data_IF_216041892810
#
_entry.id   IF_216041892810
#
_cell.length_a   1.000
_cell.length_b   1.000
_cell.length_c   1.000
_cell.angle_alpha   90.00
_cell.angle_beta   90.00
_cell.angle_gamma   90.00
#
_symmetry.space_group_name_H-M   'P 1'
#
loop_
_entity.id
_entity.type
_entity.pdbx_description
1 polymer ?
#
# COMPACT_ATOMS: atom_id res chain seq x y z
N UNK A 1 2.56 8.23 54.72
CA UNK A 1 2.42 7.07 54.08
C UNK A 1 2.07 7.31 52.46
N UNK A 2 3.51 6.88 51.44
CA UNK A 2 3.26 6.85 50.18
C UNK A 2 2.48 5.73 49.42
N UNK A 3 1.44 6.07 48.87
CA UNK A 3 0.43 5.12 48.03
C UNK A 3 0.58 6.48 46.94
N UNK A 4 0.38 6.97 45.89
CA UNK A 4 0.40 5.61 44.75
C UNK A 4 1.21 6.32 43.89
N UNK A 5 2.15 5.37 42.70
CA UNK A 5 3.11 5.26 42.03
C UNK A 5 3.07 4.29 41.20
N UNK A 6 1.53 3.75 41.12
CA UNK A 6 1.75 2.77 39.99
C UNK A 6 1.04 2.90 38.73
N UNK A 7 0.66 4.38 38.31
CA UNK A 7 -0.50 4.22 37.51
C UNK A 7 -0.16 4.85 36.34
N UNK A 8 0.86 5.20 36.25
CA UNK A 8 1.95 6.17 34.62
C UNK A 8 2.16 4.95 33.88
N UNK A 9 2.85 4.16 34.18
CA UNK A 9 3.42 2.44 33.27
C UNK A 9 2.64 2.22 32.84
N UNK A 10 1.34 1.69 33.29
CA UNK A 10 -0.12 1.08 32.76
C UNK A 10 -0.82 1.35 31.20
N UNK A 11 -0.39 2.98 31.79
CA UNK A 11 -1.00 3.52 30.99
C UNK A 11 -0.05 4.19 29.83
N UNK A 12 1.43 3.82 29.78
CA UNK A 12 1.72 4.15 28.74
C UNK A 12 2.03 2.44 28.33
N UNK A 13 2.01 1.62 28.83
CA UNK A 13 1.30 -0.13 28.23
C UNK A 13 0.53 0.07 27.35
N UNK A 14 -0.44 0.62 27.65
CA UNK A 14 -1.48 0.24 26.64
C UNK A 14 -1.62 1.10 25.38
N UNK A 15 -0.46 2.11 25.54
CA UNK A 15 -0.38 3.00 24.10
C UNK A 15 0.58 2.31 23.49
N UNK A 16 1.12 1.43 23.87
CA UNK A 16 1.72 0.37 22.53
C UNK A 16 1.32 -0.46 21.70
N UNK A 17 -0.26 -0.60 22.04
CA UNK A 17 -1.04 -1.57 22.04
C UNK A 17 -1.63 -1.17 20.28
N UNK A 18 -0.38 -1.66 19.34
CA UNK A 18 -1.30 -1.92 18.05
C UNK A 18 -1.01 -1.31 16.74
N UNK A 19 0.14 -0.81 16.44
CA UNK A 19 0.35 -0.74 15.32
C UNK A 19 0.09 -1.63 14.30
N UNK A 20 -1.01 -2.59 14.63
CA UNK A 20 -1.12 -3.58 13.12
C UNK A 20 -0.75 -3.32 11.72
N UNK A 21 0.20 -3.85 10.97
CA UNK A 21 0.58 -3.91 9.53
C UNK A 21 -0.26 -4.42 8.67
N UNK A 22 -0.56 -4.84 7.42
CA UNK A 22 -1.17 -5.52 6.45
C UNK A 22 0.48 -6.54 6.66
N UNK A 23 -0.43 -7.48 6.05
CA UNK A 23 0.68 -9.26 5.41
C UNK A 23 1.08 -8.62 4.50
N UNK A 24 2.60 -7.87 4.20
CA UNK A 24 3.10 -7.71 2.78
C UNK A 24 3.93 -8.80 2.19
N UNK A 25 3.77 -8.92 0.86
CA UNK A 25 4.44 -9.35 0.11
C UNK A 25 5.67 -8.92 -0.72
N UNK A 26 6.29 -9.03 -1.33
CA UNK A 26 7.34 -8.21 -2.51
C UNK A 26 7.50 -9.23 -3.59
N UNK A 27 7.52 -9.10 -4.75
CA UNK A 27 7.98 -9.11 -6.06
C UNK A 27 8.86 -8.61 -6.80
N UNK A 28 10.17 -8.85 -6.69
CA UNK A 28 10.45 -7.71 -8.00
C UNK A 28 11.03 -8.39 -9.38
N UNK A 29 10.55 -7.97 -10.58
CA UNK A 29 10.68 -8.21 -11.85
C UNK A 29 11.77 -8.01 -12.38
N UNK A 30 13.37 -8.65 -12.11
CA UNK A 30 14.33 -8.22 -13.00
C UNK A 30 13.95 -7.77 -14.59
N UNK A 31 14.75 -6.69 -14.92
CA UNK A 31 14.64 -6.40 -16.17
C UNK A 31 15.83 -6.92 -16.92
N UNK A 32 15.97 -7.90 -17.81
CA UNK A 32 17.36 -7.86 -19.05
C UNK A 32 17.49 -6.85 -19.80
N UNK A 33 16.58 -5.95 -20.36
CA UNK A 33 16.79 -5.25 -21.18
C UNK A 33 17.08 -4.02 -20.19
N UNK A 34 18.64 -3.65 -20.83
CA UNK A 34 19.09 -2.44 -19.39
C UNK A 34 18.11 -1.29 -20.09
N UNK A 35 18.07 -0.63 -18.41
CA UNK A 35 17.35 0.37 -18.29
C UNK A 35 16.86 1.83 -18.91
N UNK A 36 17.12 1.85 -20.49
CA UNK A 36 17.27 2.44 -21.07
C UNK A 36 16.12 3.74 -20.85
N UNK A 37 15.32 3.57 -20.16
CA UNK A 37 14.43 4.97 -19.70
C UNK A 37 13.50 4.66 -18.41
N UNK A 38 14.05 4.38 -17.72
CA UNK A 38 13.78 4.65 -16.10
C UNK A 38 12.81 6.17 -16.34
N UNK A 39 11.59 5.63 -16.92
CA UNK A 39 10.56 7.39 -16.73
C UNK A 39 11.02 8.13 -15.56
N UNK A 40 10.82 9.30 -14.87
CA UNK A 40 10.74 10.44 -14.28
C UNK A 40 9.44 10.15 -13.85
N UNK A 41 8.59 9.39 -14.51
CA UNK A 41 7.06 9.38 -13.75
C UNK A 41 6.54 8.04 -13.67
N UNK A 42 6.49 7.33 -12.22
CA UNK A 42 6.29 6.32 -12.03
C UNK A 42 4.52 6.07 -11.95
N UNK A 43 4.37 4.79 -12.33
CA UNK A 43 2.76 4.80 -12.42
C UNK A 43 2.46 3.39 -11.29
N UNK A 44 1.41 4.19 -10.29
CA UNK A 44 0.88 2.99 -9.50
C UNK A 44 0.30 2.11 -10.32
N UNK A 45 0.00 0.83 -10.42
CA UNK A 45 -1.39 0.03 -10.87
C UNK A 45 -2.16 -0.32 -9.46
N UNK A 46 -3.10 -0.30 -9.58
CA UNK A 46 -3.69 -1.07 -8.71
C UNK A 46 -4.85 -2.01 -9.40
N UNK A 47 -4.79 -3.50 -8.91
CA UNK A 47 -5.97 -4.61 -8.86
C UNK A 47 -6.90 -4.88 -8.06
N UNK A 48 -8.02 -4.30 -8.22
CA UNK A 48 -9.05 -4.12 -7.55
C UNK A 48 -10.09 -5.14 -7.65
N UNK A 49 -10.57 -6.01 -7.03
CA UNK A 49 -11.65 -6.96 -6.98
C UNK A 49 -12.50 -7.32 -5.74
N UNK A 50 -13.52 -7.69 -5.35
CA UNK A 50 -14.28 -8.13 -5.00
C UNK A 50 -14.24 -9.49 -4.19
N UNK A 51 -14.05 -9.24 -3.22
CA UNK A 51 -14.23 -11.01 -2.21
C UNK A 51 -15.66 -10.92 -1.43
N UNK A 52 -16.20 -12.11 -1.42
CA UNK A 52 -17.63 -12.41 -0.71
C UNK A 52 -17.51 -12.25 0.46
N UNK A 53 -17.95 -11.34 1.19
CA UNK A 53 -17.93 -11.04 2.36
C UNK A 53 -16.83 -9.89 2.68
N UNK A 54 -16.29 -9.41 2.03
CA UNK A 54 -15.11 -8.52 2.56
C UNK A 54 -14.88 -7.14 1.86
N UNK A 55 -15.23 -6.39 2.91
CA UNK A 55 -14.77 -5.44 2.87
C UNK A 55 -13.60 -4.62 2.40
N UNK A 56 -13.00 -3.58 1.52
CA UNK A 56 -11.75 -2.99 1.28
C UNK A 56 -11.83 -1.63 1.23
N UNK A 57 -11.50 -1.34 2.44
CA UNK A 57 -11.18 0.39 2.79
C UNK A 57 -9.75 0.67 2.48
N UNK A 58 -9.47 1.27 1.36
CA UNK A 58 -8.58 1.79 0.75
C UNK A 58 -7.90 3.07 0.97
N UNK A 59 -6.98 3.39 1.54
CA UNK A 59 -6.26 5.20 1.05
C UNK A 59 -4.99 4.84 0.85
N UNK A 60 -4.71 5.68 0.07
CA UNK A 60 -3.14 5.25 -0.73
C UNK A 60 -3.25 7.21 -0.58
N UNK A 61 -2.02 7.72 -0.17
CA UNK A 61 -1.37 8.83 -0.32
C UNK A 61 -0.02 9.29 -0.06
N UNK A 62 0.23 10.06 -0.56
CA UNK A 62 2.12 10.60 -0.71
C UNK A 62 2.82 10.45 0.66
N UNK A 63 4.28 11.17 0.94
CA UNK A 63 4.42 11.44 1.93
C UNK A 63 4.20 13.25 1.60
N UNK A 64 3.86 14.25 1.50
CA UNK A 64 3.00 15.24 1.06
C UNK A 64 1.70 15.15 2.08
N UNK A 65 1.41 13.67 2.32
CA UNK A 65 -0.51 13.66 2.29
C UNK A 65 -1.49 14.08 1.57
N UNK A 66 -0.64 14.40 0.05
CA UNK A 66 -1.67 14.48 -1.43
C UNK A 66 -2.10 12.31 -1.89
N UNK A 67 -3.68 13.06 -1.73
CA UNK A 67 -4.49 11.49 -1.80
C UNK A 67 -4.35 10.90 -3.57
N UNK A 68 -3.55 9.63 -3.43
CA UNK A 68 -3.95 9.34 -4.85
C UNK A 68 -4.34 8.13 -5.18
N UNK A 69 -5.26 7.11 -4.27
CA UNK A 69 -6.79 6.77 -4.57
C UNK A 69 -7.56 6.37 -3.16
N UNK A 70 -8.59 6.43 -2.79
CA UNK A 70 -9.40 6.02 -1.59
C UNK A 70 -10.17 4.95 -1.92
N UNK A 71 -10.84 4.05 -1.38
CA UNK A 71 -12.10 3.16 -1.70
C UNK A 71 -12.54 3.17 -0.21
N UNK A 72 -13.93 3.04 0.13
CA UNK A 72 -14.71 2.43 1.37
C UNK A 72 -16.07 1.28 1.09
N UNK A 73 -15.58 0.40 1.92
CA UNK A 73 -16.28 -0.61 1.38
C UNK A 73 -16.12 -1.49 0.25
N UNK A 74 -17.38 -1.87 -0.17
CA UNK A 74 -17.16 -2.75 -1.75
C UNK A 74 -16.72 -2.09 -2.47
N UNK A 75 -16.16 -2.63 -3.47
CA UNK A 75 -15.49 -1.88 -4.61
C UNK A 75 -16.96 -2.35 -5.78
N UNK A 76 -17.31 -0.65 -6.31
CA UNK A 76 -18.24 -0.91 -7.36
C UNK A 76 -18.39 -1.55 -8.42
N UNK A 77 -17.03 -1.77 -9.42
CA UNK A 77 -17.49 -2.68 -9.86
C UNK A 77 -17.30 -4.52 -9.58
N UNK A 78 -16.97 -5.44 -10.00
CA UNK A 78 -16.53 -6.83 -9.77
C UNK A 78 -15.05 -7.21 -9.87
N UNK A 79 -14.32 -6.81 -10.78
CA UNK A 79 -12.88 -6.63 -11.03
C UNK A 79 -12.67 -5.24 -11.64
N UNK A 80 -11.96 -4.52 -11.65
CA UNK A 80 -11.10 -3.35 -12.25
C UNK A 80 -9.42 -3.03 -11.84
N UNK A 81 -8.36 -2.63 -12.74
CA UNK A 81 -7.51 -2.29 -12.89
C UNK A 81 -7.06 -0.64 -13.61
N UNK A 82 -6.67 0.41 -12.42
CA UNK A 82 -6.40 0.92 -12.37
C UNK A 82 -4.93 1.57 -12.79
N UNK A 83 -4.18 2.61 -13.00
CA UNK A 83 -3.10 3.08 -13.43
C UNK A 83 -3.06 5.02 -13.02
N UNK A 84 -2.44 4.93 -11.98
CA UNK A 84 -2.20 6.08 -11.53
C UNK A 84 -1.24 6.49 -11.22
N UNK A 85 -1.39 8.08 -11.54
CA UNK A 85 0.36 9.00 -11.74
C UNK A 85 0.85 8.91 -10.24
N UNK A 86 1.59 8.16 -9.63
CA UNK A 86 2.90 8.71 -8.22
C UNK A 86 3.31 10.01 -8.91
N UNK A 87 2.88 11.07 -7.77
CA UNK A 87 3.72 12.38 -8.18
C UNK A 87 5.17 12.61 -7.93
N UNK A 88 6.25 12.92 -9.05
CA UNK A 88 7.45 12.96 -9.20
C UNK A 88 7.86 13.66 -7.64
N UNK A 89 9.21 12.86 -7.17
CA UNK A 89 10.18 12.76 -6.10
C UNK A 89 9.40 12.24 -4.99
N UNK A 90 8.16 11.59 -5.34
CA UNK A 90 8.06 11.07 -4.39
C UNK A 90 8.51 10.11 -3.65
N UNK A 91 8.70 9.53 -2.39
CA UNK A 91 9.71 8.34 -2.12
C UNK A 91 9.46 7.79 -1.38
N UNK A 92 7.88 7.49 -0.71
CA UNK A 92 6.85 6.22 -0.61
C UNK A 92 5.39 6.68 -0.62
N UNK A 93 4.72 5.53 -0.78
CA UNK A 93 3.27 6.03 -0.90
C UNK A 93 2.83 5.23 0.89
N UNK A 94 2.23 5.89 1.78
CA UNK A 94 1.43 5.47 2.43
C UNK A 94 0.00 4.86 2.21
N UNK A 95 0.01 3.54 2.94
CA UNK A 95 -1.30 2.65 2.52
C UNK A 95 -2.03 1.92 3.69
N UNK A 96 -3.06 2.46 3.76
CA UNK A 96 -3.73 2.46 5.20
C UNK A 96 -4.77 0.88 4.22
N UNK A 97 -5.15 0.19 4.67
CA UNK A 97 -5.92 -0.79 4.08
C UNK A 97 -6.40 -1.34 5.22
N UNK A 98 -7.91 -1.50 5.43
CA UNK A 98 -8.62 -1.95 6.46
C UNK A 98 -7.62 -1.64 7.94
N UNK A 99 -7.95 -0.45 8.39
CA UNK A 99 -7.83 0.48 9.00
C UNK A 99 -5.95 0.03 9.31
N UNK A 100 -5.15 -1.04 8.91
CA UNK A 100 -3.67 -1.13 9.28
C UNK A 100 -3.18 -0.30 8.20
N UNK A 101 -1.76 -0.14 8.89
CA UNK A 101 -1.33 1.36 7.57
C UNK A 101 0.31 0.70 7.35
N UNK A 102 0.65 1.08 5.94
CA UNK A 102 2.03 0.55 5.94
C UNK A 102 2.57 1.87 4.89
N UNK A 103 3.85 1.33 5.34
CA UNK A 103 4.79 2.46 4.19
C UNK A 103 5.66 1.58 2.88
N UNK A 104 5.00 2.00 2.14
CA UNK A 104 5.62 1.41 0.92
C UNK A 104 6.62 2.50 -0.06
N UNK A 105 7.79 1.97 0.00
CA UNK A 105 9.10 2.78 -0.71
C UNK A 105 8.74 2.76 -2.30
N UNK A 106 8.82 4.12 -2.71
CA UNK A 106 9.27 3.90 -4.29
C UNK A 106 10.06 3.17 -4.94
N UNK A 107 10.88 2.76 -5.45
CA UNK A 107 11.99 2.06 -6.18
C UNK A 107 12.12 2.42 -7.22
N UNK A 108 12.81 3.32 -7.59
CA UNK A 108 12.97 4.48 -8.73
C UNK A 108 13.74 3.76 -9.69
N UNK A 109 14.09 2.75 -9.62
CA UNK A 109 15.17 1.71 -10.61
C UNK A 109 13.73 0.42 -11.67
N UNK A 110 12.42 1.22 -10.56
CA UNK A 110 11.17 0.43 -11.69
C UNK A 110 10.80 1.42 -11.66
N UNK A 111 9.82 1.21 -13.20
CA UNK A 111 8.45 2.22 -13.73
C UNK A 111 7.04 1.97 -13.19
N UNK A 112 6.77 0.88 -12.73
CA UNK A 112 5.79 0.36 -12.19
C UNK A 112 5.40 -0.41 -10.78
N UNK A 113 5.46 0.69 -10.03
CA UNK A 113 4.77 -0.19 -8.60
C UNK A 113 2.98 -0.62 -8.69
N UNK A 114 3.03 -1.89 -8.31
CA UNK A 114 1.83 -2.76 -8.20
C UNK A 114 1.57 -3.20 -7.49
N UNK A 115 -0.24 -2.71 -6.63
CA UNK A 115 -0.77 -3.10 -5.75
C UNK A 115 -2.03 -3.97 -5.83
N UNK A 116 -2.08 -5.02 -5.25
CA UNK A 116 -2.99 -5.90 -5.26
C UNK A 116 -3.50 -5.95 -3.68
N UNK A 117 -4.81 -5.58 -3.55
CA UNK A 117 -5.18 -6.22 -2.36
C UNK A 117 -5.98 -7.36 -2.09
N UNK A 118 -5.85 -8.59 -1.33
CA UNK A 118 -6.31 -9.61 -1.00
C UNK A 118 -7.02 -10.15 0.33
N UNK A 119 -7.81 -10.74 0.47
CA UNK A 119 -8.41 -11.28 1.92
C UNK A 119 -8.51 -9.43 2.39
N UNK A 120 -8.74 -10.16 3.85
CA UNK A 120 -8.86 -8.49 5.12
C UNK A 120 -7.26 -7.57 5.48
N UNK A 121 -6.86 -8.22 4.65
CA UNK A 121 -5.29 -8.07 5.43
C UNK A 121 -3.90 -8.10 4.53
N UNK A 122 -3.94 -8.51 3.66
CA UNK A 122 -3.10 -9.04 2.53
C UNK A 122 -2.39 -7.87 1.30
N UNK A 123 -1.92 -7.35 1.48
CA UNK A 123 -1.14 -7.00 0.05
C UNK A 123 0.53 -7.34 -0.80
N UNK A 124 -0.03 -7.77 -1.95
CA UNK A 124 1.05 -8.10 -2.86
C UNK A 124 1.29 -6.58 -3.58
N UNK A 125 2.76 -6.83 -3.34
CA UNK A 125 3.83 -5.49 -3.80
C UNK A 125 4.38 -6.38 -5.03
N UNK A 126 4.33 -5.74 -6.52
CA UNK A 126 5.36 -5.95 -7.27
C UNK A 126 5.82 -4.43 -7.91
N UNK A 127 7.39 -4.87 -8.18
CA UNK A 127 7.96 -3.92 -8.60
C UNK A 127 8.43 -4.26 -10.15
N UNK A 128 7.80 -3.74 -11.39
CA UNK A 128 8.62 -3.86 -12.23
C UNK A 128 9.18 -2.53 -13.56
N UNK A 129 9.74 -3.63 -14.22
CA UNK A 129 9.85 -1.97 -15.60
C UNK A 129 9.05 -2.21 -16.66
N UNK A 130 8.16 -3.87 -16.49
CA UNK A 130 7.25 -3.86 -18.05
C UNK A 130 5.94 -3.96 -17.40
N UNK A 131 4.24 -3.18 -18.06
CA UNK A 131 3.91 -2.96 -17.59
C UNK A 131 2.93 -4.51 -17.30
N UNK A 132 2.45 -4.87 -16.07
CA UNK A 132 2.22 -6.72 -16.06
C UNK A 132 1.54 -6.66 -16.47
N UNK A 133 0.97 -8.21 -17.61
CA UNK A 133 -0.36 -8.36 -18.69
C UNK A 133 -1.02 -9.15 -17.66
N UNK A 134 -2.11 -8.59 -17.18
CA UNK A 134 -3.61 -9.21 -16.42
C UNK A 134 -4.17 -9.79 -17.28
N UNK A 135 -4.40 -11.03 -16.99
CA UNK A 135 -5.50 -11.73 -17.94
C UNK A 135 -6.89 -12.04 -17.26
N UNK A 136 -7.91 -11.43 -17.44
CA UNK A 136 -8.84 -11.69 -16.65
C UNK A 136 -9.58 -12.86 -16.76
#
# INVERSE_FOLDING_TARGET
MKKIKINLCLVLLILVVSCRTNNLRYTFIPNDKKSENIKENKTLLLYLYNEKDIAKDINIINEKREEIYSNKGVLGDKSKFLALKIPVGTKYVLVNYNKKRNKIEIKHDYNYLYLEFKGEDFIEIVYSNEKPEFID
#
